data_IF_382884510900
#
_entry.id   IF_382884510900
#
_cell.length_a   1.000
_cell.length_b   1.000
_cell.length_c   1.000
_cell.angle_alpha   90.00
_cell.angle_beta   90.00
_cell.angle_gamma   90.00
#
_symmetry.space_group_name_H-M   'P 1'
#
loop_
_entity.id
_entity.type
_entity.pdbx_description
1 polymer ?
#
# COMPACT_ATOMS: atom_id res chain seq x y z
N UNK A 1 -9.20 -15.47 10.81
CA UNK A 1 -9.69 -15.10 9.10
C UNK A 1 -10.55 -13.73 9.23
N UNK A 2 -10.15 -12.42 8.90
CA UNK A 2 -10.38 -11.49 9.27
C UNK A 2 -11.65 -10.99 8.38
N UNK A 3 -13.18 -10.43 9.23
CA UNK A 3 -14.37 -10.19 8.66
C UNK A 3 -13.70 -9.27 7.63
N UNK A 4 -14.48 -9.11 6.18
CA UNK A 4 -14.54 -8.28 4.86
C UNK A 4 -14.86 -6.89 5.37
N UNK A 5 -15.62 -6.30 6.44
CA UNK A 5 -16.36 -5.49 6.77
C UNK A 5 -15.17 -4.54 7.53
N UNK A 6 -14.28 -5.73 8.10
CA UNK A 6 -12.78 -5.03 8.46
C UNK A 6 -11.96 -4.64 7.91
N UNK A 7 -12.08 -5.34 6.97
CA UNK A 7 -11.12 -5.40 5.25
C UNK A 7 -11.51 -3.63 5.14
N UNK A 8 -12.44 -3.69 4.46
CA UNK A 8 -13.04 -2.57 3.86
C UNK A 8 -13.05 -1.01 4.95
N UNK A 9 -12.77 -1.57 5.77
CA UNK A 9 -12.61 -0.28 7.09
C UNK A 9 -11.61 -0.29 6.71
N UNK A 10 -10.46 -0.83 6.89
CA UNK A 10 -8.83 -1.07 6.92
C UNK A 10 -8.70 0.08 5.51
N UNK A 11 -8.98 -0.55 4.83
CA UNK A 11 -8.78 -0.22 2.81
C UNK A 11 -8.99 1.51 2.79
N UNK A 12 -10.64 1.78 3.39
CA UNK A 12 -11.14 2.93 3.48
C UNK A 12 -10.71 3.60 4.37
N UNK A 13 -9.43 4.00 5.33
CA UNK A 13 -8.93 4.51 6.34
C UNK A 13 -7.48 5.21 5.37
N UNK A 14 -6.84 3.62 4.83
CA UNK A 14 -5.67 3.81 4.29
C UNK A 14 -5.77 4.98 3.11
N UNK A 15 -7.27 4.45 2.22
CA UNK A 15 -6.99 5.64 1.25
C UNK A 15 -7.59 7.35 1.39
N UNK A 16 -8.11 7.43 2.76
CA UNK A 16 -8.39 8.53 3.77
C UNK A 16 -6.96 8.94 3.84
N UNK A 17 -6.17 8.44 4.35
CA UNK A 17 -5.00 8.73 5.28
C UNK A 17 -4.19 9.29 4.09
N UNK A 18 -3.91 8.62 2.76
CA UNK A 18 -3.58 9.12 1.48
C UNK A 18 -3.87 10.51 0.63
N UNK A 19 -5.14 10.51 1.01
CA UNK A 19 -5.31 11.60 0.54
C UNK A 19 -5.61 13.26 1.06
N UNK A 20 -5.90 12.78 2.48
CA UNK A 20 -6.01 13.83 3.69
C UNK A 20 -4.14 13.58 3.98
N UNK A 21 -3.80 13.51 4.92
CA UNK A 21 -2.57 13.20 6.00
C UNK A 21 -1.61 13.06 5.37
N UNK A 22 -1.21 11.77 4.44
CA UNK A 22 0.04 12.13 3.68
C UNK A 22 0.31 13.76 2.46
N UNK A 23 -0.68 13.51 2.07
CA UNK A 23 -0.43 14.90 1.00
C UNK A 23 -0.28 16.49 2.07
N UNK A 24 -1.17 16.31 3.19
CA UNK A 24 -1.06 17.38 4.26
C UNK A 24 1.10 17.33 4.58
N UNK A 25 1.46 16.45 4.95
CA UNK A 25 2.52 15.78 5.43
C UNK A 25 3.64 16.21 4.53
N UNK A 26 3.37 16.09 2.95
CA UNK A 26 4.41 16.59 2.06
C UNK A 26 4.32 18.52 2.24
N UNK A 27 3.14 18.71 2.13
CA UNK A 27 2.82 20.53 1.93
C UNK A 27 3.60 20.75 3.28
N UNK A 28 3.58 20.11 4.43
CA UNK A 28 4.29 20.55 5.81
C UNK A 28 5.92 19.92 5.51
N UNK A 29 6.28 19.64 4.94
CA UNK A 29 7.87 19.20 4.70
C UNK A 29 7.76 17.96 5.42
N UNK A 30 6.84 17.21 6.00
CA UNK A 30 7.55 16.25 6.70
C UNK A 30 7.99 14.83 6.51
N UNK A 31 7.98 14.79 5.09
CA UNK A 31 8.43 13.80 3.80
C UNK A 31 9.48 14.19 3.19
N UNK A 32 10.82 13.41 2.58
CA UNK A 32 11.80 13.72 2.61
C UNK A 32 12.23 12.45 1.86
N UNK A 33 11.83 11.48 2.16
CA UNK A 33 12.57 9.99 1.91
C UNK A 33 11.28 9.06 1.49
N UNK A 34 11.52 7.92 1.14
CA UNK A 34 10.78 6.50 1.52
C UNK A 34 10.72 6.15 3.04
N UNK A 35 11.67 6.21 3.76
CA UNK A 35 12.10 5.84 5.23
C UNK A 35 10.91 7.16 5.94
N UNK A 36 10.68 8.39 5.52
CA UNK A 36 9.43 9.04 6.60
C UNK A 36 8.67 8.80 5.72
N UNK A 37 7.99 8.55 4.54
CA UNK A 37 7.06 8.48 4.00
C UNK A 37 6.60 7.26 5.15
N UNK A 38 7.18 6.04 5.00
CA UNK A 38 6.94 5.14 5.77
C UNK A 38 6.61 5.42 7.64
N UNK A 39 7.26 6.39 7.99
CA UNK A 39 7.06 6.71 9.27
C UNK A 39 5.90 7.35 9.21
N UNK A 40 5.51 8.12 8.65
CA UNK A 40 4.20 8.88 8.74
C UNK A 40 2.80 7.84 8.08
N UNK A 41 3.43 7.15 7.18
CA UNK A 41 1.99 6.33 6.58
C UNK A 41 1.64 5.28 8.03
N UNK A 42 2.91 4.79 9.05
CA UNK A 42 2.81 3.94 10.05
C UNK A 42 1.83 4.98 11.14
N UNK A 43 2.30 6.04 11.07
CA UNK A 43 1.61 6.73 12.12
C UNK A 43 0.18 7.13 12.24
N UNK A 44 0.16 7.26 11.35
CA UNK A 44 -1.67 7.12 11.11
C UNK A 44 -1.87 6.21 11.08
N UNK A 45 -1.97 5.31 10.30
CA UNK A 45 -2.46 3.63 10.17
C UNK A 45 -2.96 3.39 11.54
N UNK A 46 -1.57 3.83 12.83
CA UNK A 46 -1.63 3.48 13.84
C UNK A 46 -3.00 3.95 14.75
N UNK A 47 -2.56 5.24 14.48
CA UNK A 47 -3.64 6.08 15.50
C UNK A 47 -5.18 5.86 14.74
N UNK A 48 -5.27 6.08 13.07
CA UNK A 48 -6.65 6.16 13.04
C UNK A 48 -7.21 4.51 12.65
N UNK A 49 -6.46 3.52 12.99
CA UNK A 49 -7.04 2.48 13.28
C UNK A 49 -6.74 1.47 14.45
N UNK A 50 -6.32 2.01 15.69
CA UNK A 50 -6.34 1.91 16.84
C UNK A 50 -7.43 0.94 17.23
N UNK A 51 -8.49 1.67 17.28
CA UNK A 51 -9.78 0.74 18.19
C UNK A 51 -9.91 -0.76 17.13
N UNK A 52 -10.37 -0.47 16.38
CA UNK A 52 -10.19 -1.30 14.78
C UNK A 52 -9.11 -2.63 15.08
N UNK A 53 -8.12 -2.39 15.05
CA UNK A 53 -7.07 -3.32 15.43
C UNK A 53 -7.10 -4.15 16.64
N UNK A 54 -6.96 -3.49 17.51
CA UNK A 54 -7.28 -4.17 18.97
C UNK A 54 -8.46 -5.01 19.00
N UNK A 55 -9.61 -4.60 18.76
CA UNK A 55 -10.74 -5.28 18.69
C UNK A 55 -11.07 -6.26 17.64
N UNK A 56 -9.26 -6.93 16.58
CA UNK A 56 -9.73 -7.61 15.64
C UNK A 56 -8.54 -8.56 15.79
N UNK A 57 -7.80 -8.50 16.80
CA UNK A 57 -6.44 -8.60 17.19
C UNK A 57 -5.27 -8.49 16.04
N UNK A 58 -5.49 -7.33 15.44
CA UNK A 58 -4.40 -6.81 14.11
C UNK A 58 -3.06 -6.54 14.81
N UNK A 59 -1.89 -6.08 14.23
CA UNK A 59 -0.94 -5.38 14.53
C UNK A 59 -0.47 -4.77 13.15
N UNK A 60 0.05 -4.13 13.09
CA UNK A 60 0.87 -3.54 11.92
C UNK A 60 2.04 -3.68 12.49
N UNK A 61 3.20 -4.29 11.39
CA UNK A 61 4.63 -4.33 11.61
C UNK A 61 5.08 -3.48 10.55
N UNK A 62 6.41 -3.06 10.67
CA UNK A 62 7.50 -2.77 9.84
C UNK A 62 8.70 -3.50 9.23
N UNK A 63 9.45 -3.40 8.17
CA UNK A 63 10.36 -4.41 7.85
C UNK A 63 10.26 -5.91 7.87
N UNK A 64 9.05 -6.62 7.22
CA UNK A 64 8.28 -7.89 7.75
C UNK A 64 9.31 -8.58 6.79
N UNK A 65 10.18 -9.81 7.40
CA UNK A 65 10.58 -10.34 6.33
C UNK A 65 10.02 -12.00 6.30
N UNK A 66 9.54 -12.16 4.73
CA UNK A 66 9.32 -13.49 4.23
C UNK A 66 10.05 -14.57 4.27
N UNK A 67 10.32 -15.78 4.77
CA UNK A 67 11.89 -16.33 4.64
C UNK A 67 12.12 -17.24 3.06
N UNK A 68 10.84 -17.51 2.43
CA UNK A 68 10.73 -18.61 1.45
C UNK A 68 9.67 -18.16 0.15
N UNK A 69 9.98 -17.36 -0.59
CA UNK A 69 10.91 -16.71 -0.89
C UNK A 69 11.64 -15.97 -0.13
N UNK A 70 13.08 -15.22 -0.09
CA UNK A 70 13.43 -14.31 1.00
C UNK A 70 12.71 -12.96 0.13
N UNK A 71 11.78 -12.07 1.30
CA UNK A 71 11.43 -11.07 1.03
C UNK A 71 11.28 -9.69 2.07
N UNK A 72 11.14 -8.79 1.65
CA UNK A 72 10.97 -7.86 2.79
C UNK A 72 9.73 -6.84 2.23
N UNK A 73 9.05 -6.56 3.37
CA UNK A 73 8.09 -6.38 2.94
C UNK A 73 8.21 -4.93 4.23
N UNK A 74 7.94 -3.46 3.48
CA UNK A 74 7.65 -2.08 4.75
C UNK A 74 6.82 -2.00 5.38
N UNK A 75 5.25 -2.28 5.09
CA UNK A 75 4.55 -2.80 6.18
C UNK A 75 3.67 -4.09 5.68
N UNK A 76 3.05 -3.88 6.91
CA UNK A 76 2.08 -5.62 6.80
C UNK A 76 0.98 -5.32 7.83
N UNK A 77 -0.26 -5.46 7.68
CA UNK A 77 -0.99 -5.90 8.75
C UNK A 77 -1.61 -7.13 8.66
N UNK A 78 -1.24 -7.66 10.08
CA UNK A 78 -1.57 -8.86 10.26
C UNK A 78 -2.69 -9.65 11.61
N UNK A 79 -2.51 -10.18 11.28
CA UNK A 79 -4.00 -11.22 12.29
C UNK A 79 -2.74 -12.00 13.28
N UNK A 80 -3.08 -11.46 14.80
CA UNK A 80 -2.15 -12.50 15.65
C UNK A 80 -3.06 -13.25 16.39
N UNK A 81 -1.80 -14.21 17.06
CA UNK A 81 -3.52 -15.31 17.94
C UNK A 81 -2.68 -14.83 19.45
N UNK A 82 -3.14 -13.79 20.05
CA UNK A 82 -2.86 -13.45 21.70
C UNK A 82 -2.85 -14.34 22.70
N UNK A 83 -3.41 -15.59 22.30
CA UNK A 83 -3.59 -16.85 23.56
C UNK A 83 -2.03 -17.84 23.41
N UNK A 84 -1.30 -17.61 22.77
CA UNK A 84 -0.56 -18.80 22.09
C UNK A 84 1.17 -18.34 22.36
N UNK A 85 1.81 -19.06 23.47
CA UNK A 85 2.62 -19.07 24.04
C UNK A 85 4.15 -19.05 22.71
N UNK A 86 4.75 -18.20 22.43
CA UNK A 86 5.85 -18.16 21.64
C UNK A 86 6.70 -17.42 22.26
N UNK A 87 8.39 -18.04 21.81
CA UNK A 87 9.42 -17.33 22.00
C UNK A 87 9.98 -16.31 21.24
N UNK A 88 9.33 -15.98 19.97
CA UNK A 88 9.21 -14.53 18.82
C UNK A 88 7.75 -14.06 18.65
N UNK A 89 7.23 -13.00 18.53
CA UNK A 89 6.48 -12.55 17.91
C UNK A 89 5.66 -12.36 16.79
N UNK A 90 7.26 -12.71 15.78
CA UNK A 90 6.32 -13.16 14.21
C UNK A 90 5.83 -14.66 14.42
N UNK A 91 6.33 -15.65 15.45
CA UNK A 91 5.30 -17.14 15.23
C UNK A 91 3.62 -16.22 15.62
N UNK A 92 3.46 -15.14 16.31
CA UNK A 92 1.76 -15.49 16.54
C UNK A 92 1.44 -14.83 15.21
N UNK A 93 2.29 -14.31 14.23
CA UNK A 93 1.39 -14.07 12.75
C UNK A 93 0.23 -14.75 12.47
N UNK A 94 -0.94 -15.12 12.41
CA UNK A 94 -1.63 -16.08 11.45
C UNK A 94 -2.57 -15.92 10.24
N UNK A 95 -2.26 -14.69 10.31
CA UNK A 95 -2.91 -14.63 8.75
C UNK A 95 -2.32 -12.66 8.44
N UNK A 96 -2.09 -12.40 6.66
CA UNK A 96 -2.10 -11.44 6.18
C UNK A 96 -3.31 -10.76 6.11
N UNK A 97 -3.03 -9.45 6.51
CA UNK A 97 -4.84 -8.69 6.07
C UNK A 97 -4.15 -7.72 4.45
N UNK A 98 -3.19 -6.78 5.43
CA UNK A 98 -2.64 -6.00 3.70
C UNK A 98 -0.76 -5.99 4.00
N UNK A 99 -0.47 -5.62 2.73
CA UNK A 99 1.14 -5.57 2.49
C UNK A 99 1.24 -4.40 1.78
N UNK A 100 2.21 -3.45 2.42
CA UNK A 100 2.96 -1.94 1.55
C UNK A 100 3.95 -2.54 0.64
N UNK A 101 4.47 -1.96 -0.07
CA UNK A 101 5.88 -1.56 -0.76
C UNK A 101 5.45 -0.12 -0.98
N UNK A 102 6.30 0.80 -0.64
CA UNK A 102 6.41 2.20 -0.74
C UNK A 102 7.80 2.58 -1.61
N UNK A 103 7.62 3.64 -2.34
CA UNK A 103 8.82 4.66 -3.03
C UNK A 103 8.29 5.53 -3.24
N UNK A 104 9.65 6.16 -2.82
CA UNK A 104 9.63 7.70 -3.06
C UNK A 104 11.37 8.22 -3.64
N UNK A 105 10.67 9.15 -4.92
CA UNK A 105 11.88 9.34 -5.85
C UNK A 105 11.78 11.08 -6.36
N UNK A 106 13.01 11.26 -6.44
CA UNK A 106 13.06 13.09 -7.02
C UNK A 106 14.27 12.89 -8.00
N UNK A 107 13.29 13.76 -9.22
CA UNK A 107 14.36 14.08 -10.62
C UNK A 107 13.54 13.29 -11.21
N UNK A 108 14.00 13.65 -12.76
CA UNK A 108 13.76 12.97 -13.86
C UNK A 108 14.70 11.89 -14.36
N UNK A 109 14.16 10.96 -13.54
CA UNK A 109 15.12 9.41 -14.30
C UNK A 109 14.09 9.00 -15.13
N UNK A 110 14.56 8.55 -16.71
CA UNK A 110 13.76 7.80 -16.91
C UNK A 110 13.59 6.30 -16.11
N UNK A 111 14.86 5.85 -15.51
CA UNK A 111 14.50 4.41 -14.46
C UNK A 111 13.39 4.54 -13.70
N UNK A 112 13.10 5.79 -13.32
CA UNK A 112 11.84 5.81 -12.12
C UNK A 112 10.53 4.58 -12.65
N UNK A 113 10.36 4.77 -14.07
CA UNK A 113 9.25 3.84 -14.90
C UNK A 113 9.95 2.78 -15.03
N UNK A 114 10.75 1.98 -15.11
CA UNK A 114 11.62 1.25 -15.30
C UNK A 114 11.63 0.04 -13.74
N UNK A 115 11.96 0.75 -13.03
CA UNK A 115 12.19 0.30 -11.21
C UNK A 115 10.70 0.56 -11.04
N UNK A 116 9.62 1.12 -11.19
CA UNK A 116 8.46 0.66 -10.57
C UNK A 116 7.87 -0.25 -11.34
N UNK A 117 8.19 -0.59 -12.72
CA UNK A 117 8.27 -1.30 -13.04
C UNK A 117 8.48 -2.95 -12.96
N UNK A 118 9.53 -2.50 -12.58
CA UNK A 118 10.39 -4.27 -11.51
C UNK A 118 9.71 -4.62 -10.42
N UNK A 119 9.61 -3.20 -9.98
CA UNK A 119 9.64 -3.69 -8.08
C UNK A 119 7.34 -4.21 -8.53
N UNK A 120 6.69 -3.81 -9.48
CA UNK A 120 5.21 -4.75 -9.54
C UNK A 120 5.68 -5.91 -10.09
N UNK A 121 6.75 -6.37 -10.04
CA UNK A 121 7.37 -7.90 -10.78
C UNK A 121 7.12 -8.67 -9.47
N UNK A 122 8.27 -8.07 -8.72
CA UNK A 122 8.68 -8.62 -7.07
C UNK A 122 6.92 -8.65 -6.49
N UNK A 123 6.23 -7.47 -6.63
CA UNK A 123 4.76 -7.81 -6.00
C UNK A 123 4.15 -8.73 -6.65
N UNK A 124 4.14 -9.25 -7.54
CA UNK A 124 2.94 -10.14 -8.49
C UNK A 124 3.91 -11.41 -7.97
N UNK A 125 5.01 -11.69 -7.43
CA UNK A 125 5.45 -12.38 -6.62
C UNK A 125 4.76 -12.92 -5.29
N UNK A 126 4.41 -12.03 -4.63
CA UNK A 126 3.39 -11.71 -3.36
C UNK A 126 2.20 -12.66 -3.61
N UNK A 127 1.62 -12.69 -4.85
CA UNK A 127 0.72 -13.85 -4.45
C UNK A 127 0.51 -15.02 -4.68
N UNK A 128 1.71 -15.20 -5.13
CA UNK A 128 2.04 -16.91 -5.59
C UNK A 128 2.76 -17.21 -3.72
N UNK A 129 2.98 -16.18 -2.60
CA UNK A 129 3.46 -17.06 -1.65
C UNK A 129 2.32 -17.23 -0.93
N UNK A 130 2.32 -18.73 -0.13
CA UNK A 130 1.45 -19.22 0.99
C UNK A 130 1.05 -17.71 1.64
N UNK A 131 -0.43 -18.01 2.63
CA UNK A 131 -0.96 -17.17 3.35
C UNK A 131 -1.01 -16.27 2.78
N UNK A 132 -0.58 -15.30 1.33
CA UNK A 132 -1.11 -14.49 0.67
C UNK A 132 -2.33 -14.00 0.32
N UNK A 133 -3.38 -15.02 0.10
CA UNK A 133 -4.43 -15.39 -1.10
C UNK A 133 -5.79 -14.23 -0.64
N UNK A 134 -5.88 -13.98 0.33
CA UNK A 134 -6.60 -12.91 0.72
C UNK A 134 -6.01 -11.81 1.20
N UNK A 135 -5.07 -11.56 0.97
CA UNK A 135 -4.32 -10.18 1.29
C UNK A 135 -4.33 -9.19 0.61
N UNK A 136 -4.47 -7.46 0.92
CA UNK A 136 -4.68 -6.60 0.18
C UNK A 136 -3.45 -6.08 -0.23
N UNK A 137 -2.81 -5.18 -1.31
CA UNK A 137 -1.95 -5.03 -1.81
C UNK A 137 -1.96 -3.41 -1.94
N UNK A 138 -0.45 -2.37 -1.62
CA UNK A 138 -0.82 -1.54 -1.43
C UNK A 138 0.31 -0.68 -2.17
N UNK A 139 0.42 -0.44 -3.10
CA UNK A 139 1.59 0.18 -3.77
C UNK A 139 1.73 1.74 -3.50
N UNK A 140 2.92 2.43 -2.95
CA UNK A 140 2.45 3.33 -2.74
C UNK A 140 3.92 4.55 -3.04
N UNK A 141 3.56 5.79 -4.11
CA UNK A 141 4.53 6.29 -4.58
C UNK A 141 4.52 7.84 -4.07
N UNK A 142 5.41 8.48 -4.15
CA UNK A 142 5.56 9.95 -3.60
C UNK A 142 6.65 10.04 -5.08
N UNK A 143 6.50 10.51 -6.29
CA UNK A 143 7.19 10.91 -7.13
C UNK A 143 7.22 12.79 -7.42
N UNK A 144 8.27 13.08 -6.90
CA UNK A 144 8.76 14.79 -7.14
C UNK A 144 9.13 14.85 -8.25
N UNK A 145 8.78 14.87 -9.48
CA UNK A 145 8.48 14.72 -10.99
C UNK A 145 7.33 14.98 -11.62
N UNK A 146 7.22 15.63 -12.84
CA UNK A 146 6.38 15.72 -13.52
C UNK A 146 6.11 14.24 -14.15
N UNK A 147 4.75 13.81 -14.37
CA UNK A 147 4.03 12.76 -14.98
C UNK A 147 2.84 13.08 -16.02
N UNK A 148 3.01 11.98 -16.97
CA UNK A 148 1.90 12.40 -17.67
C UNK A 148 0.76 11.49 -17.24
N UNK A 149 0.63 10.91 -16.22
CA UNK A 149 -0.88 10.23 -15.48
C UNK A 149 -0.20 9.69 -14.25
N UNK A 150 -0.77 9.13 -13.59
CA UNK A 150 -0.62 8.48 -12.08
C UNK A 150 -1.14 7.44 -11.72
N UNK A 151 -0.63 6.27 -12.25
CA UNK A 151 -1.51 4.80 -12.62
C UNK A 151 -0.34 4.00 -13.28
N UNK A 152 0.22 2.92 -12.47
CA UNK A 152 1.34 2.04 -13.29
C UNK A 152 0.58 1.19 -13.55
N UNK A 153 -0.26 0.44 -13.04
CA UNK A 153 -1.35 -0.64 -13.86
C UNK A 153 -1.87 -0.71 -14.89
N UNK A 154 -1.29 -1.28 -16.00
CA UNK A 154 -2.33 -1.68 -17.08
C UNK A 154 -3.35 -2.14 -17.37
N UNK A 155 -4.15 -1.86 -17.85
CA UNK A 155 -5.19 -3.28 -18.45
C UNK A 155 -5.18 -4.75 -18.33
N UNK A 156 -4.26 -5.39 -19.01
CA UNK A 156 -3.72 -6.75 -18.70
C UNK A 156 -3.66 -6.98 -17.01
N UNK A 157 -2.65 -5.81 -16.31
CA UNK A 157 -2.68 -6.50 -14.72
C UNK A 157 -4.06 -6.16 -14.08
N UNK A 158 -4.54 -5.61 -14.02
CA UNK A 158 -5.59 -5.07 -13.27
C UNK A 158 -6.86 -5.95 -13.56
N UNK A 159 -7.34 -6.72 -14.95
CA UNK A 159 -8.17 -7.71 -15.30
C UNK A 159 -7.73 -9.19 -14.95
N UNK A 160 -6.14 -9.05 -14.42
CA UNK A 160 -6.04 -10.39 -14.40
C UNK A 160 -5.23 -10.47 -12.38
N UNK A 161 -4.06 -9.91 -12.18
CA UNK A 161 -3.43 -10.62 -10.70
C UNK A 161 -3.29 -9.88 -9.93
N UNK A 162 -4.21 -8.66 -10.17
CA UNK A 162 -4.11 -7.40 -9.42
C UNK A 162 -5.79 -6.87 -9.33
N UNK A 163 -6.88 -8.05 -9.37
CA UNK A 163 -7.66 -7.75 -9.79
C UNK A 163 -8.13 -8.16 -8.86
N UNK A 164 -9.23 -7.32 -7.77
CA UNK A 164 -9.79 -7.53 -6.13
C UNK A 164 -8.87 -7.35 -5.08
N UNK A 165 -7.47 -7.23 -5.65
CA UNK A 165 -6.85 -7.30 -4.25
C UNK A 165 -5.72 -6.00 -4.27
N UNK A 166 -5.09 -5.01 -5.39
CA UNK A 166 -3.93 -4.31 -5.77
C UNK A 166 -4.48 -2.60 -5.53
N UNK A 167 -4.37 -1.83 -4.57
CA UNK A 167 -4.38 -0.41 -4.44
C UNK A 167 -3.05 0.32 -4.79
N UNK A 168 -3.23 1.32 -6.28
CA UNK A 168 -1.92 2.32 -6.16
C UNK A 168 -2.31 3.53 -5.29
N UNK A 169 -1.31 4.09 -4.45
CA UNK A 169 -1.27 5.23 -3.90
C UNK A 169 -0.81 6.30 -4.38
N UNK A 170 -0.81 6.94 -5.21
CA UNK A 170 -0.04 7.33 -5.95
C UNK A 170 -0.07 9.04 -5.93
N UNK A 171 1.61 9.73 -6.20
CA UNK A 171 1.47 10.78 -5.77
C UNK A 171 2.66 11.25 -6.94
N UNK A 172 2.42 12.57 -7.52
CA UNK A 172 3.07 13.20 -8.19
C UNK A 172 2.69 14.68 -9.07
N UNK A 173 3.69 15.20 -9.90
CA UNK A 173 3.27 16.79 -10.79
C UNK A 173 2.64 16.25 -12.04
N UNK A 174 1.54 16.70 -12.27
CA UNK A 174 0.54 16.65 -13.20
C UNK A 174 0.42 17.86 -13.91
N UNK A 175 0.80 18.57 -14.80
CA UNK A 175 0.35 19.76 -15.38
C UNK A 175 1.10 20.75 -14.59
N UNK A 176 2.09 20.62 -13.61
CA UNK A 176 3.03 21.32 -12.55
C UNK A 176 2.38 20.95 -11.14
N UNK A 177 1.36 20.98 -10.52
CA UNK A 177 0.58 20.34 -9.89
C UNK A 177 0.62 18.96 -9.30
N UNK A 178 1.34 19.12 -7.46
CA UNK A 178 1.49 17.78 -6.82
C UNK A 178 -0.26 17.31 -6.37
N UNK A 179 -0.58 16.09 -7.42
CA UNK A 179 -1.57 15.30 -7.17
C UNK A 179 -1.38 14.24 -6.01
N UNK A 180 -2.23 13.94 -4.99
CA UNK A 180 -2.22 12.66 -4.72
C UNK A 180 -3.79 11.86 -5.13
N UNK A 181 -3.41 10.48 -5.70
CA UNK A 181 -4.61 9.59 -6.28
C UNK A 181 -4.45 8.15 -5.49
N UNK A 182 -5.70 7.98 -5.77
CA UNK A 182 -6.29 6.52 -5.52
C UNK A 182 -6.43 5.73 -6.36
N UNK A 183 -6.08 4.63 -6.61
CA UNK A 183 -6.59 4.02 -8.22
C UNK A 183 -6.64 2.14 -7.70
N UNK A 184 -7.44 1.98 -7.05
CA UNK A 184 -8.37 0.62 -6.59
C UNK A 184 -9.15 -0.26 -7.71
N UNK A 185 -8.18 -1.54 -7.66
CA UNK A 185 -8.77 -3.01 -8.13
C UNK A 185 -9.35 -3.84 -7.33
N UNK A 186 -9.55 -3.34 -5.75
CA UNK A 186 -10.25 -4.17 -5.34
C UNK A 186 -11.97 -4.27 -4.98
N UNK A 187 -12.16 -3.31 -5.57
CA UNK A 187 -13.64 -2.88 -5.60
C UNK A 187 -14.60 -2.51 -4.53
N UNK A 188 -13.70 -2.14 -3.15
CA UNK A 188 -13.88 -1.47 -1.93
C UNK A 188 -13.87 0.21 -2.44
N UNK A 189 -14.44 0.81 -1.31
CA UNK A 189 -14.65 1.94 -1.37
C UNK A 189 -14.24 3.36 -3.13
N UNK A 190 -15.20 2.62 -3.80
CA UNK A 190 -14.73 3.42 -5.19
C UNK A 190 -15.05 5.14 -5.24
N UNK A 191 -15.71 4.93 -4.02
CA UNK A 191 -15.75 6.83 -4.48
C UNK A 191 -14.88 7.47 -3.62
N UNK A 192 -13.39 7.05 -3.25
CA UNK A 192 -12.45 6.99 -2.91
C UNK A 192 -11.78 7.23 -3.96
N UNK A 193 -11.75 6.20 -5.38
CA UNK A 193 -10.91 6.30 -6.56
C UNK A 193 -10.46 7.35 -7.69
N UNK A 194 -9.69 7.84 -7.84
CA UNK A 194 -9.58 8.96 -8.61
C UNK A 194 -9.51 7.80 -10.13
N UNK A 195 -10.54 8.81 -10.47
CA UNK A 195 -10.88 8.96 -12.40
C UNK A 195 -9.45 8.87 -12.81
N UNK A 196 -8.67 7.50 -12.76
CA UNK A 196 -7.79 7.56 -14.06
C UNK A 196 -7.61 8.49 -15.56
N UNK A 197 -6.72 9.03 -15.77
CA UNK A 197 -6.67 9.75 -17.32
C UNK A 197 -7.10 8.14 -18.19
N UNK A 198 -8.10 7.78 -18.37
CA UNK A 198 -8.62 6.75 -19.56
C UNK A 198 -7.95 6.87 -20.38
N UNK A 199 -6.65 6.06 -20.52
CA UNK A 199 -6.21 5.88 -21.72
C UNK A 199 -7.28 5.04 -23.28
N UNK A 200 -8.62 5.77 -23.35
CA UNK A 200 -8.79 5.31 -24.54
C UNK A 200 -7.35 5.69 -25.67
N UNK A 201 -6.69 4.22 -25.92
CA UNK A 201 -6.15 3.87 -27.29
C UNK A 201 -6.28 2.60 -27.19
#
# INVERSE_FOLDING_TARGET
MVKKSIIKEIDKTIKEIWKEDICKDYWNNYLDKEDTLKCDLYYHMRRKLDRLMRENNLRIYTEYVFLNPRYRADIVIVEIDPDMDYDCLDNAVTSFVALFELKFTSGYDARTEEWVKHDFWKFKDYLNVGGLSECQFYFATVYEAPCKWLNWLDARSTNNWASGRVTELDSGYIDGEMLFEVHSYNGMNKLLNDKGAISII
#
